data_IF_776915807301
#
_entry.id   IF_776915807301
#
_cell.length_a   1.000
_cell.length_b   1.000
_cell.length_c   1.000
_cell.angle_alpha   90.00
_cell.angle_beta   90.00
_cell.angle_gamma   90.00
#
_symmetry.space_group_name_H-M   'P 1'
#
loop_
_entity.id
_entity.type
_entity.pdbx_description
1 polymer ?
#
# COMPACT_ATOMS: atom_id res chain seq x y z
N UNK A 1 -32.77 53.36 37.14
CA UNK A 1 -33.98 52.27 36.63
C UNK A 1 -33.46 50.73 36.44
N UNK A 2 -34.48 49.85 37.07
CA UNK A 2 -34.37 48.41 36.44
C UNK A 2 -35.65 48.28 35.54
N UNK A 3 -35.94 47.29 35.03
CA UNK A 3 -35.97 46.21 35.05
C UNK A 3 -35.96 45.04 34.86
N UNK A 4 -35.48 43.81 35.62
CA UNK A 4 -36.94 42.79 35.20
C UNK A 4 -36.65 41.67 34.56
N UNK A 5 -35.83 40.72 34.95
CA UNK A 5 -37.01 39.11 35.19
C UNK A 5 -37.48 38.79 34.20
N UNK A 6 -36.87 37.57 34.00
CA UNK A 6 -37.34 36.49 32.64
C UNK A 6 -37.01 35.35 33.17
N UNK A 7 -37.70 34.13 33.47
CA UNK A 7 -38.46 33.14 34.20
C UNK A 7 -37.34 31.39 33.35
N UNK A 8 -36.81 30.91 34.00
CA UNK A 8 -36.28 29.85 33.87
C UNK A 8 -36.92 28.91 33.24
N UNK A 9 -37.31 28.18 31.88
CA UNK A 9 -38.42 27.25 31.64
C UNK A 9 -37.43 26.05 31.99
N UNK A 10 -37.88 24.55 32.67
CA UNK A 10 -37.64 23.68 32.94
C UNK A 10 -38.24 22.67 32.25
N UNK A 11 -37.07 22.44 31.13
CA UNK A 11 -37.60 21.12 30.23
C UNK A 11 -37.41 20.04 30.86
N UNK A 12 -38.76 19.30 30.46
CA UNK A 12 -38.96 18.15 31.27
C UNK A 12 -38.58 16.44 30.34
N UNK A 13 -37.52 16.33 30.54
CA UNK A 13 -37.42 14.73 30.07
C UNK A 13 -38.16 14.18 30.14
N UNK A 14 -38.19 13.51 28.44
CA UNK A 14 -39.39 11.97 28.04
C UNK A 14 -38.81 10.97 28.85
N UNK A 15 -40.21 9.94 29.79
CA UNK A 15 -39.91 9.20 29.92
C UNK A 15 -39.58 8.01 29.34
N UNK A 16 -38.58 6.85 29.55
CA UNK A 16 -37.96 5.82 28.47
C UNK A 16 -39.29 5.07 28.29
N UNK A 17 -39.14 4.14 26.76
CA UNK A 17 -40.32 3.39 26.70
C UNK A 17 -40.40 1.84 26.90
N UNK A 18 -41.44 1.04 27.29
CA UNK A 18 -41.45 -0.02 28.07
C UNK A 18 -40.70 -1.29 27.47
N UNK A 19 -39.96 -1.85 28.06
CA UNK A 19 -39.53 -3.22 27.95
C UNK A 19 -40.00 -4.22 26.95
N UNK A 20 -40.41 -4.69 25.71
CA UNK A 20 -41.04 -5.50 25.13
C UNK A 20 -40.47 -7.04 25.55
N UNK A 21 -41.23 -8.10 26.18
CA UNK A 21 -41.03 -8.94 26.81
C UNK A 21 -40.39 -9.84 25.30
N UNK A 22 -39.22 -10.52 25.43
CA UNK A 22 -38.57 -11.54 24.18
C UNK A 22 -38.99 -12.77 24.27
N UNK A 23 -40.01 -13.42 23.21
CA UNK A 23 -40.22 -14.71 22.88
C UNK A 23 -39.52 -15.49 23.17
N UNK A 24 -38.71 -16.43 23.65
CA UNK A 24 -38.26 -17.59 23.36
C UNK A 24 -38.43 -17.79 21.98
N UNK A 25 -37.34 -17.77 20.80
CA UNK A 25 -37.59 -18.34 19.78
C UNK A 25 -36.49 -20.08 19.85
N UNK A 26 -37.00 -20.85 19.74
CA UNK A 26 -35.99 -22.11 19.90
C UNK A 26 -35.16 -22.79 18.75
N UNK A 27 -33.83 -22.92 19.17
CA UNK A 27 -32.85 -22.54 18.57
C UNK A 27 -32.63 -23.20 17.62
N UNK A 28 -32.65 -23.63 16.37
CA UNK A 28 -32.69 -24.85 15.53
C UNK A 28 -31.07 -25.49 15.60
N UNK A 29 -30.85 -26.96 15.35
CA UNK A 29 -29.82 -27.92 15.81
C UNK A 29 -28.89 -27.03 14.92
N UNK A 30 -27.66 -26.72 15.46
CA UNK A 30 -26.29 -26.44 15.12
C UNK A 30 -25.98 -27.42 13.99
N UNK A 31 -25.37 -27.19 12.49
CA UNK A 31 -25.05 -27.71 11.97
C UNK A 31 -23.29 -28.57 12.06
N UNK A 32 -23.19 -29.29 11.87
CA UNK A 32 -21.83 -30.75 12.02
C UNK A 32 -20.61 -29.48 12.18
N UNK A 33 -19.81 -29.43 13.42
CA UNK A 33 -18.68 -28.49 13.39
C UNK A 33 -17.38 -29.45 11.99
N UNK A 34 -17.41 -29.08 11.07
CA UNK A 34 -16.45 -29.31 10.15
C UNK A 34 -15.18 -28.94 10.55
N UNK A 35 -14.12 -29.89 10.98
CA UNK A 35 -12.94 -29.83 11.54
C UNK A 35 -12.51 -28.78 10.70
N UNK A 36 -11.88 -27.76 11.15
CA UNK A 36 -10.68 -26.47 10.40
C UNK A 36 -10.03 -27.72 9.59
N UNK A 37 -10.05 -27.49 8.57
CA UNK A 37 -8.59 -28.25 7.25
C UNK A 37 -7.90 -27.30 7.44
N UNK A 38 -6.36 -27.78 8.29
CA UNK A 38 -5.30 -27.12 8.13
C UNK A 38 -5.13 -26.95 7.25
N UNK A 39 -5.24 -25.67 6.61
CA UNK A 39 -4.76 -24.95 5.45
C UNK A 39 -3.00 -25.06 5.55
N UNK A 40 -2.25 -26.03 4.75
CA UNK A 40 -1.27 -26.05 4.39
C UNK A 40 -1.15 -24.59 4.06
N UNK A 41 0.43 -23.96 4.66
CA UNK A 41 0.52 -22.48 4.05
C UNK A 41 1.10 -22.38 2.61
N UNK A 42 -0.25 -22.02 1.82
CA UNK A 42 -0.01 -21.90 0.13
C UNK A 42 1.61 -21.20 0.44
N UNK A 43 2.42 -21.68 -0.10
CA UNK A 43 4.05 -21.49 -0.51
C UNK A 43 3.53 -20.24 -1.13
N UNK A 44 3.98 -19.10 -1.12
CA UNK A 44 3.54 -17.61 -1.61
C UNK A 44 4.57 -18.12 -3.07
N UNK A 45 3.49 -18.22 -4.09
CA UNK A 45 4.21 -18.72 -5.66
C UNK A 45 4.87 -17.30 -5.94
N UNK A 46 5.70 -16.85 -5.47
CA UNK A 46 6.42 -15.91 -6.28
C UNK A 46 6.00 -15.63 -7.77
N UNK A 47 5.30 -14.92 -8.26
CA UNK A 47 5.23 -14.63 -9.92
C UNK A 47 6.55 -14.76 -10.38
N UNK A 48 7.99 -14.38 -9.59
CA UNK A 48 8.95 -14.46 -10.18
C UNK A 48 10.01 -15.70 -10.52
N UNK A 49 9.37 -16.77 -9.59
CA UNK A 49 9.93 -17.89 -9.59
C UNK A 49 9.07 -18.95 -11.00
N UNK A 50 8.34 -18.76 -11.18
CA UNK A 50 7.61 -19.45 -12.23
C UNK A 50 8.18 -19.13 -13.96
N UNK A 51 8.85 -17.33 -14.01
CA UNK A 51 9.93 -17.28 -14.79
C UNK A 51 11.16 -17.70 -14.67
N UNK A 52 11.40 -19.12 -15.52
CA UNK A 52 12.93 -19.74 -14.98
C UNK A 52 13.81 -18.94 -14.50
N UNK A 53 14.95 -19.39 -13.53
CA UNK A 53 15.87 -18.65 -12.22
C UNK A 53 17.44 -18.22 -13.01
N UNK A 54 16.95 -18.36 -14.87
CA UNK A 54 18.46 -18.37 -15.51
C UNK A 54 18.71 -17.07 -16.10
N UNK A 55 17.16 -15.94 -15.68
CA UNK A 55 17.53 -14.65 -16.91
C UNK A 55 17.35 -13.18 -15.71
N UNK A 56 17.47 -13.52 -14.43
CA UNK A 56 16.73 -12.24 -13.48
C UNK A 56 17.91 -10.73 -13.90
N UNK A 57 19.40 -11.55 -13.23
CA UNK A 57 20.24 -10.17 -13.59
C UNK A 57 20.29 -9.48 -15.12
N UNK A 58 20.14 -10.04 -15.81
CA UNK A 58 20.28 -9.46 -17.14
C UNK A 58 19.20 -8.62 -17.11
N UNK A 59 17.92 -8.58 -16.94
CA UNK A 59 15.95 -8.02 -17.25
C UNK A 59 16.10 -6.83 -16.16
N UNK A 60 17.02 -7.04 -15.20
CA UNK A 60 16.28 -5.91 -13.84
C UNK A 60 17.46 -4.68 -14.37
N UNK A 61 17.05 -3.61 -14.84
CA UNK A 61 17.48 -2.49 -15.04
C UNK A 61 17.04 -1.32 -13.85
N UNK A 62 17.47 -0.78 -13.25
CA UNK A 62 17.14 0.33 -11.95
C UNK A 62 15.74 1.16 -12.38
N UNK A 63 15.55 1.54 -13.72
CA UNK A 63 14.46 1.76 -14.66
C UNK A 63 13.33 0.86 -14.89
N UNK A 64 13.57 -0.21 -15.02
CA UNK A 64 12.74 -1.50 -15.28
C UNK A 64 11.85 -1.64 -14.15
N UNK A 65 12.58 -1.71 -13.02
CA UNK A 65 12.42 -1.83 -11.66
C UNK A 65 11.29 -0.89 -11.07
N UNK A 66 11.97 0.67 -11.39
CA UNK A 66 11.03 2.04 -10.98
C UNK A 66 9.38 1.54 -11.80
N UNK A 67 9.94 1.41 -13.08
CA UNK A 67 8.58 1.25 -13.95
C UNK A 67 7.38 0.08 -13.41
N UNK A 68 8.00 -0.93 -12.77
CA UNK A 68 7.59 -2.42 -12.51
C UNK A 68 6.91 -2.11 -11.61
N UNK A 69 7.27 -1.49 -10.45
CA UNK A 69 6.67 -0.67 -9.01
C UNK A 69 5.56 0.15 -9.36
N UNK A 70 5.82 1.20 -9.94
CA UNK A 70 5.07 2.70 -9.90
C UNK A 70 3.79 1.49 -10.82
N UNK A 71 3.92 1.09 -11.66
CA UNK A 71 2.87 1.07 -12.54
C UNK A 71 1.72 -0.59 -11.74
N UNK A 72 2.70 -1.28 -11.01
CA UNK A 72 1.88 -2.58 -9.67
C UNK A 72 1.54 -1.85 -8.95
N UNK A 73 2.06 -0.36 -8.53
CA UNK A 73 0.90 0.47 -7.33
C UNK A 73 -0.19 1.29 -8.09
N UNK A 74 -0.12 1.62 -8.96
CA UNK A 74 -0.87 2.22 -9.90
C UNK A 74 -2.08 1.19 -9.78
N UNK A 75 -1.89 -0.09 -10.22
CA UNK A 75 -3.37 -0.63 -10.02
C UNK A 75 -2.87 -1.63 -9.31
N UNK A 76 -3.03 -1.26 -7.78
CA UNK A 76 -2.48 -1.68 -6.78
C UNK A 76 -3.63 -3.52 -6.01
N UNK A 77 -4.96 -2.95 -6.96
CA UNK A 77 -5.81 -4.13 -6.56
C UNK A 77 -6.13 -5.17 -7.61
N UNK A 78 -5.25 -4.90 -8.66
CA UNK A 78 -5.60 -5.91 -9.92
C UNK A 78 -4.18 -7.55 -10.13
N UNK A 79 -4.89 -8.00 -10.27
CA UNK A 79 -5.97 -9.00 -10.50
C UNK A 79 -7.01 -9.06 -9.13
N UNK A 80 -5.75 -9.07 -8.44
CA UNK A 80 -6.52 -9.20 -6.90
C UNK A 80 -6.31 -8.31 -5.48
N UNK A 81 -6.73 -8.26 -4.44
CA UNK A 81 -6.90 -7.15 -3.51
C UNK A 81 -4.95 -7.24 -3.33
N UNK A 82 -4.30 -6.13 -2.78
CA UNK A 82 -3.16 -6.08 -2.23
C UNK A 82 -2.03 -6.39 -3.41
N UNK A 83 -2.44 -7.12 -4.53
CA UNK A 83 -1.59 -7.54 -5.75
C UNK A 83 -0.48 -6.33 -5.57
N UNK A 84 -0.71 -5.93 -6.32
CA UNK A 84 0.74 -4.38 -6.46
C UNK A 84 1.08 -4.19 -5.11
N UNK A 85 1.15 -3.97 -4.14
CA UNK A 85 1.55 -4.32 -3.05
C UNK A 85 2.79 -5.50 -2.70
N UNK A 86 2.18 -5.96 -3.09
CA UNK A 86 2.83 -7.63 -3.15
C UNK A 86 4.14 -7.57 -4.03
N UNK A 87 3.60 -7.47 -5.38
CA UNK A 87 4.80 -7.08 -6.44
C UNK A 87 5.66 -5.94 -5.51
N UNK A 88 5.42 -4.52 -5.55
CA UNK A 88 6.00 -3.87 -4.62
C UNK A 88 7.10 -4.42 -4.20
N UNK A 89 6.89 -4.91 -2.99
CA UNK A 89 7.86 -5.29 -2.14
C UNK A 89 8.31 -6.86 -2.53
N UNK A 90 8.55 -6.86 -3.45
CA UNK A 90 9.35 -8.20 -3.59
C UNK A 90 10.40 -7.45 -4.38
N UNK A 91 10.59 -6.00 -4.77
CA UNK A 91 11.83 -5.52 -5.18
C UNK A 91 12.23 -4.50 -4.04
N UNK A 92 11.51 -4.61 -2.73
CA UNK A 92 12.60 -4.05 -1.46
C UNK A 92 13.44 -4.46 -0.91
N UNK A 93 14.31 -4.04 -0.61
CA UNK A 93 15.98 -4.47 -0.02
C UNK A 93 15.49 -4.89 1.53
N UNK A 94 16.21 -5.51 2.08
CA UNK A 94 16.57 -5.51 3.54
C UNK A 94 16.82 -4.16 4.54
N UNK A 95 17.63 -3.36 3.88
CA UNK A 95 17.96 -2.14 4.10
C UNK A 95 16.17 -0.72 4.32
N UNK A 96 15.56 -1.08 3.78
CA UNK A 96 14.12 -0.46 3.42
C UNK A 96 13.76 -1.14 4.56
N UNK A 97 12.49 -0.60 5.58
CA UNK A 97 12.29 -0.72 6.70
C UNK A 97 10.76 -1.05 6.07
N UNK A 98 10.32 -0.81 5.13
CA UNK A 98 8.96 -1.66 4.31
C UNK A 98 9.48 -3.33 4.03
N UNK A 99 10.84 -3.99 3.93
CA UNK A 99 10.73 -4.89 4.10
C UNK A 99 10.02 -6.19 5.16
N UNK A 100 9.44 -5.61 5.99
CA UNK A 100 8.82 -6.51 7.14
C UNK A 100 7.55 -5.98 6.90
N UNK A 101 7.17 -5.39 6.12
CA UNK A 101 5.57 -5.06 6.25
C UNK A 101 4.44 -6.66 5.56
N UNK A 102 3.69 -6.59 5.75
CA UNK A 102 2.81 -7.82 4.88
C UNK A 102 1.90 -6.38 3.39
N UNK A 103 1.49 -7.18 2.63
CA UNK A 103 1.12 -6.37 1.17
C UNK A 103 0.10 -5.39 1.94
N UNK A 104 -0.81 -5.76 2.58
CA UNK A 104 -1.99 -4.95 3.24
C UNK A 104 -1.04 -3.80 4.15
N UNK A 105 -0.45 -4.07 5.18
CA UNK A 105 0.46 -3.15 6.05
C UNK A 105 0.69 -1.77 5.01
N UNK A 106 1.67 -2.12 3.80
CA UNK A 106 2.07 -1.41 2.91
C UNK A 106 0.87 -0.69 2.07
N UNK A 107 -0.02 -1.34 2.06
CA UNK A 107 -1.22 -0.55 0.95
C UNK A 107 -2.13 0.44 2.38
N UNK A 108 -1.99 0.21 3.72
CA UNK A 108 -2.44 1.06 4.60
C UNK A 108 -1.44 2.07 4.52
N UNK A 109 0.20 2.14 4.81
CA UNK A 109 0.84 3.22 4.29
C UNK A 109 0.54 4.01 3.27
N UNK A 110 0.56 3.50 2.21
CA UNK A 110 -0.09 4.49 0.72
C UNK A 110 -0.81 5.15 0.78
N UNK A 111 -2.29 4.07 2.07
CA UNK A 111 -3.05 5.16 1.39
C UNK A 111 -3.86 6.15 2.51
N UNK A 112 -3.06 6.12 3.22
CA UNK A 112 -2.49 6.75 4.88
C UNK A 112 -2.15 8.61 4.05
N UNK A 113 -2.94 9.75 4.26
CA UNK A 113 -3.09 11.12 3.79
C UNK A 113 -2.14 11.56 4.56
N UNK A 114 -1.31 11.12 5.52
CA UNK A 114 -0.27 12.10 6.23
C UNK A 114 0.82 12.20 5.57
N UNK A 115 1.08 11.17 4.42
CA UNK A 115 2.24 11.24 3.46
C UNK A 115 1.48 11.11 1.94
N UNK A 116 2.66 11.83 1.02
CA UNK A 116 2.53 12.22 -0.19
C UNK A 116 2.27 10.84 -1.54
N UNK A 117 2.12 9.68 -0.29
CA UNK A 117 2.04 8.74 -1.28
C UNK A 117 0.74 8.29 -2.29
N UNK A 118 -0.49 8.88 -2.42
CA UNK A 118 -1.40 9.07 -2.67
C UNK A 118 -1.20 9.17 -4.55
N UNK A 119 -0.44 10.05 -4.19
CA UNK A 119 -0.33 10.05 -6.45
C UNK A 119 -0.09 8.75 -7.14
N UNK A 120 0.72 7.74 -6.10
CA UNK A 120 0.97 6.02 -6.58
C UNK A 120 0.48 5.32 -7.15
N UNK A 121 -1.02 6.02 -7.02
CA UNK A 121 -2.40 4.95 -7.22
C UNK A 121 -3.32 5.38 -8.25
N UNK A 122 -2.92 6.87 -8.52
CA UNK A 122 -3.60 7.83 -9.57
C UNK A 122 -2.83 8.27 -10.48
N UNK A 123 -1.96 8.44 -10.36
CA UNK A 123 -1.10 9.15 -11.51
C UNK A 123 -1.50 8.69 -13.00
N UNK A 124 -1.77 9.67 -13.82
CA UNK A 124 -1.98 10.09 -15.40
C UNK A 124 -0.88 9.13 -16.30
N UNK A 125 -0.11 9.81 -16.14
CA UNK A 125 1.63 9.79 -17.01
C UNK A 125 2.25 10.16 -16.05
N UNK A 126 4.14 9.15 -16.63
CA UNK A 126 4.85 9.00 -15.86
C UNK A 126 6.22 9.29 -16.50
N UNK A 127 7.07 10.19 -16.38
CA UNK A 127 7.89 10.73 -17.08
C UNK A 127 9.49 10.62 -15.95
N UNK A 128 9.64 9.40 -16.84
CA UNK A 128 11.38 8.91 -16.32
C UNK A 128 12.21 9.74 -16.75
N UNK A 129 13.06 10.15 -15.33
CA UNK A 129 14.64 10.84 -16.05
C UNK A 129 15.71 10.00 -15.81
N UNK A 130 16.80 10.02 -16.13
CA UNK A 130 18.14 9.85 -16.75
C UNK A 130 19.06 8.98 -14.64
N UNK A 131 18.77 7.64 -14.91
CA UNK A 131 19.14 6.72 -13.85
C UNK A 131 20.84 7.43 -13.57
N UNK A 132 21.32 8.02 -12.21
CA UNK A 132 22.47 8.51 -11.65
C UNK A 132 22.92 6.78 -11.03
N UNK A 133 24.28 6.54 -11.74
CA UNK A 133 24.77 5.59 -10.66
C UNK A 133 25.89 5.97 -9.95
N UNK A 134 26.38 5.00 -8.93
CA UNK A 134 27.84 5.45 -8.23
C UNK A 134 28.76 4.80 -9.21
N UNK A 135 30.28 5.29 -8.27
CA UNK A 135 31.15 4.65 -9.32
C UNK A 135 31.14 2.86 -9.42
N UNK A 136 31.17 2.47 -8.39
CA UNK A 136 30.71 1.18 -8.63
C UNK A 136 29.54 0.48 -9.27
N UNK A 137 28.85 1.16 -9.62
CA UNK A 137 27.67 0.71 -10.72
C UNK A 137 26.91 -0.36 -9.91
N UNK A 138 26.90 -0.53 -8.26
CA UNK A 138 26.08 -1.30 -7.54
C UNK A 138 25.03 -0.71 -6.88
N UNK A 139 24.93 1.18 -7.12
CA UNK A 139 23.84 1.83 -6.53
C UNK A 139 23.48 3.19 -7.74
N UNK A 140 22.10 2.59 -7.56
CA UNK A 140 21.44 3.85 -8.60
C UNK A 140 20.74 4.72 -7.61
N UNK A 141 20.44 6.10 -8.60
CA UNK A 141 18.86 6.63 -7.79
C UNK A 141 18.15 7.30 -9.59
N UNK A 142 17.19 6.98 -8.96
CA UNK A 142 16.13 6.91 -10.07
C UNK A 142 15.07 7.94 -10.16
N UNK A 143 14.91 9.43 -10.73
CA UNK A 143 13.74 10.29 -10.61
C UNK A 143 13.08 10.32 -11.28
N UNK A 144 11.93 9.93 -11.15
CA UNK A 144 10.05 9.83 -11.89
C UNK A 144 9.79 10.84 -11.41
N UNK A 145 9.20 12.05 -12.35
CA UNK A 145 7.91 12.87 -12.38
C UNK A 145 7.00 12.01 -11.99
N UNK A 146 5.33 12.14 -11.52
CA UNK A 146 4.62 11.59 -11.64
C UNK A 146 3.21 12.90 -11.64
N UNK A 147 2.54 12.70 -12.86
CA UNK A 147 1.40 13.69 -13.07
C UNK A 147 -0.22 13.00 -12.45
N UNK A 148 -0.33 13.55 -11.29
CA UNK A 148 -1.43 13.25 -10.91
C UNK A 148 -3.02 13.93 -11.31
N UNK A 149 -4.28 13.02 -10.94
CA UNK A 149 -5.47 13.49 -12.16
C UNK A 149 -5.90 14.95 -12.15
N UNK A 150 -5.24 15.29 -10.78
CA UNK A 150 -5.18 17.09 -10.85
C UNK A 150 -4.37 18.24 -11.81
N UNK A 151 -3.49 17.08 -12.30
CA UNK A 151 -2.43 17.99 -12.98
C UNK A 151 -1.36 18.48 -12.27
N UNK A 152 -1.08 18.14 -10.92
CA UNK A 152 0.39 18.32 -10.17
C UNK A 152 0.85 17.20 -10.55
N UNK A 153 2.49 17.93 -10.27
CA UNK A 153 3.54 17.04 -10.48
C UNK A 153 4.00 16.53 -8.81
N UNK A 154 4.56 14.92 -8.86
CA UNK A 154 5.11 14.88 -7.71
C UNK A 154 6.70 14.37 -8.27
N UNK A 155 7.33 14.58 -7.68
CA UNK A 155 8.70 13.66 -7.92
C UNK A 155 8.72 12.56 -7.23
N UNK A 156 9.27 11.38 -7.70
CA UNK A 156 9.36 10.09 -7.04
C UNK A 156 10.76 10.07 -6.97
N UNK A 157 11.43 9.88 -5.96
CA UNK A 157 12.77 9.21 -5.62
C UNK A 157 13.11 7.93 -5.28
N UNK A 158 14.09 7.40 -6.12
CA UNK A 158 13.90 5.56 -6.08
C UNK A 158 15.72 5.34 -5.99
N UNK A 159 15.46 5.22 -4.86
CA UNK A 159 17.05 4.46 -4.57
C UNK A 159 16.85 3.17 -4.65
N UNK A 160 18.10 2.69 -5.65
CA UNK A 160 18.52 1.01 -5.44
C UNK A 160 19.93 0.39 -5.64
N UNK A 161 20.30 0.01 -4.88
CA UNK A 161 21.35 -0.99 -5.01
C UNK A 161 20.92 -2.45 -5.13
N UNK A 162 22.28 -3.37 -5.86
CA UNK A 162 22.47 -4.55 -5.84
C UNK A 162 23.08 -5.47 -5.01
N UNK A 163 23.48 -6.62 -4.26
CA UNK A 163 24.34 -7.33 -3.93
C UNK A 163 25.93 -7.45 -4.58
N UNK A 164 25.67 -7.60 -6.11
CA UNK A 164 26.60 -8.03 -6.51
C UNK A 164 26.47 -7.29 -8.51
N UNK A 165 27.35 -7.72 -9.35
CA UNK A 165 26.87 -7.52 -10.56
C UNK A 165 26.27 -8.37 -11.21
N UNK A 166 25.54 -9.51 -10.94
CA UNK A 166 24.45 -10.20 -11.58
C UNK A 166 23.24 -10.06 -10.56
N UNK A 167 23.29 -9.82 -9.62
CA UNK A 167 22.44 -9.72 -8.95
C UNK A 167 20.84 -9.11 -9.16
N UNK A 168 19.61 -9.00 -8.72
CA UNK A 168 18.39 -8.23 -8.82
C UNK A 168 18.45 -6.79 -8.43
N UNK A 169 18.53 -5.75 -9.18
CA UNK A 169 18.37 -4.44 -8.18
C UNK A 169 17.21 -4.24 -6.84
N UNK A 170 17.27 -3.85 -6.02
CA UNK A 170 16.53 -3.77 -5.12
C UNK A 170 16.34 -2.18 -4.48
N UNK A 171 15.30 -1.97 -4.36
CA UNK A 171 14.83 -0.70 -3.71
C UNK A 171 15.32 -0.56 -2.15
N UNK A 172 16.19 0.58 -2.01
CA UNK A 172 16.55 0.94 -0.70
C UNK A 172 15.81 1.74 -0.08
N UNK A 173 15.69 2.68 -0.68
CA UNK A 173 14.69 4.01 -0.28
C UNK A 173 13.97 4.15 -1.69
N UNK A 174 12.86 4.71 -1.14
CA UNK A 174 11.47 5.21 -1.71
C UNK A 174 10.76 6.31 -1.22
N UNK A 175 10.76 7.84 -1.82
CA UNK A 175 10.33 8.79 -1.17
C UNK A 175 9.58 9.90 -2.65
N UNK A 176 8.66 10.51 -2.14
CA UNK A 176 7.56 11.30 -3.25
C UNK A 176 7.85 12.89 -2.50
N UNK A 177 8.01 13.60 -3.16
CA UNK A 177 7.99 14.72 -2.95
C UNK A 177 7.06 15.40 -4.13
N UNK A 178 6.56 17.02 -3.46
CA UNK A 178 5.72 18.13 -4.35
C UNK A 178 7.30 18.40 -5.12
N UNK A 179 6.64 18.19 -6.64
CA UNK A 179 7.57 19.09 -7.82
C UNK A 179 7.10 20.54 -7.43
N UNK A 180 8.15 21.32 -7.68
CA UNK A 180 7.86 23.10 -7.10
C UNK A 180 8.10 23.52 -8.85
#
# INVERSE_FOLDING_TARGET
MQPAGEAATVERAPSPPPKKKKKAVEEPPEPPKEKPKEREPVAQQNPLAAAGATSFGALTSPRWVAKTVLSALRTIDEPEQNHGSGVALTFVSTKNPAHKLTPELFRKYIDDESYPYGVLKRWLEMNPEDVTFDDDKRKASHDVTLIDVDGSERLVTIELSKADDVGPWLIDRFWCEEAY
#
